data_IF_617369226061
#
_entry.id   IF_617369226061
#
_cell.length_a   1.000
_cell.length_b   1.000
_cell.length_c   1.000
_cell.angle_alpha   90.00
_cell.angle_beta   90.00
_cell.angle_gamma   90.00
#
_symmetry.space_group_name_H-M   'P 1'
#
loop_
_entity.id
_entity.type
_entity.pdbx_description
1 polymer ?
#
# COMPACT_ATOMS: atom_id res chain seq x y z
N UNK A 1 -20.29 -53.45 22.83
CA UNK A 1 -20.01 -52.89 21.51
C UNK A 1 -21.30 -51.39 21.72
N UNK A 2 -20.50 -50.35 22.21
CA UNK A 2 -22.18 -49.67 22.12
C UNK A 2 -21.11 -48.25 21.77
N UNK A 3 -20.85 -47.70 21.00
CA UNK A 3 -20.56 -46.18 20.53
C UNK A 3 -20.59 -46.19 19.35
N UNK A 4 -22.06 -45.45 19.57
CA UNK A 4 -22.74 -44.60 18.19
C UNK A 4 -23.38 -43.83 18.97
N UNK A 5 -23.00 -42.74 19.53
CA UNK A 5 -24.69 -41.67 19.93
C UNK A 5 -23.76 -40.28 20.08
N UNK A 6 -23.20 -39.60 19.00
CA UNK A 6 -22.93 -38.54 18.93
C UNK A 6 -22.12 -38.27 17.99
N UNK A 7 -23.73 -37.70 16.98
CA UNK A 7 -23.41 -37.30 15.45
C UNK A 7 -24.32 -36.67 15.91
N UNK A 8 -23.77 -35.13 15.49
CA UNK A 8 -24.88 -33.93 15.64
C UNK A 8 -25.45 -33.69 14.60
N UNK A 9 -27.09 -33.92 14.78
CA UNK A 9 -28.49 -33.95 14.29
C UNK A 9 -28.02 -33.00 13.04
N UNK A 10 -28.18 -32.74 11.73
CA UNK A 10 -28.04 -31.41 10.89
C UNK A 10 -29.16 -30.97 10.69
N UNK A 11 -30.22 -31.13 11.10
CA UNK A 11 -31.72 -31.01 11.41
C UNK A 11 -32.11 -29.93 12.65
N UNK A 12 -30.73 -29.74 13.38
CA UNK A 12 -31.16 -28.80 14.72
C UNK A 12 -31.19 -27.79 14.37
N UNK A 13 -32.12 -26.64 14.54
CA UNK A 13 -32.62 -25.27 13.81
C UNK A 13 -31.16 -24.72 14.75
N UNK A 14 -30.49 -23.57 14.32
CA UNK A 14 -29.56 -22.76 15.02
C UNK A 14 -30.39 -22.08 16.54
N UNK A 15 -30.25 -22.82 17.09
CA UNK A 15 -31.40 -22.64 18.62
C UNK A 15 -30.77 -21.80 19.64
N UNK A 16 -29.33 -21.06 18.71
CA UNK A 16 -28.71 -20.44 20.11
C UNK A 16 -28.07 -19.36 19.19
N UNK A 17 -28.23 -19.05 17.67
CA UNK A 17 -27.93 -17.98 17.17
C UNK A 17 -29.10 -16.65 17.16
N UNK A 18 -28.31 -15.99 18.09
CA UNK A 18 -29.44 -14.30 17.44
C UNK A 18 -29.97 -14.46 16.06
N UNK A 19 -31.26 -13.94 16.20
CA UNK A 19 -32.07 -13.02 14.33
C UNK A 19 -31.02 -12.60 14.26
N UNK A 20 -30.62 -11.99 13.27
CA UNK A 20 -30.06 -10.91 12.94
C UNK A 20 -31.82 -10.30 13.22
N UNK A 21 -30.77 -8.83 13.76
CA UNK A 21 -31.16 -7.47 14.43
C UNK A 21 -31.86 -6.73 13.33
N UNK A 22 -33.21 -6.22 13.10
CA UNK A 22 -33.69 -5.55 11.98
C UNK A 22 -32.43 -4.41 11.87
N UNK A 23 -32.12 -4.26 10.28
CA UNK A 23 -31.25 -2.95 10.08
C UNK A 23 -31.52 -2.06 10.64
N UNK A 24 -31.32 -0.89 11.26
CA UNK A 24 -32.05 0.33 11.22
C UNK A 24 -32.37 1.16 10.18
N UNK A 25 -33.58 1.80 10.74
CA UNK A 25 -34.00 2.21 9.35
C UNK A 25 -33.48 3.87 9.00
N UNK A 26 -33.79 4.58 7.92
CA UNK A 26 -32.83 5.67 7.49
C UNK A 26 -32.63 7.02 8.55
N UNK A 27 -33.54 7.15 9.21
CA UNK A 27 -33.85 8.07 10.51
C UNK A 27 -32.92 7.68 11.70
N UNK A 28 -32.95 6.56 12.09
CA UNK A 28 -32.24 5.79 12.79
C UNK A 28 -30.63 6.62 12.67
N UNK A 29 -30.28 5.89 11.45
CA UNK A 29 -28.97 6.03 10.89
C UNK A 29 -28.77 7.00 10.99
N UNK A 30 -29.42 8.30 10.58
CA UNK A 30 -29.40 9.71 10.20
C UNK A 30 -29.04 10.33 11.89
N UNK A 31 -29.78 9.98 13.16
CA UNK A 31 -29.84 10.10 14.25
C UNK A 31 -28.61 9.90 15.38
N UNK A 32 -27.93 8.34 14.47
CA UNK A 32 -26.84 7.65 15.22
C UNK A 32 -25.85 8.15 14.74
N UNK A 33 -25.73 8.26 13.68
CA UNK A 33 -24.65 8.46 13.03
C UNK A 33 -23.75 9.66 12.91
N UNK A 34 -22.37 9.34 13.37
CA UNK A 34 -20.96 10.47 13.94
C UNK A 34 -20.69 10.53 12.38
N UNK A 35 -20.07 11.88 12.05
CA UNK A 35 -19.77 12.13 10.54
C UNK A 35 -18.57 11.65 10.68
N UNK A 36 -18.68 10.46 9.90
CA UNK A 36 -17.20 10.06 9.35
C UNK A 36 -16.61 10.86 8.26
N UNK A 37 -15.62 11.05 8.07
CA UNK A 37 -14.88 11.96 7.15
C UNK A 37 -14.25 11.35 6.52
N UNK A 38 -14.31 10.23 5.34
CA UNK A 38 -13.79 9.22 4.20
C UNK A 38 -12.56 9.81 3.78
N UNK A 39 -11.51 9.81 4.99
CA UNK A 39 -10.15 9.96 4.83
C UNK A 39 -9.88 9.10 3.29
N UNK A 40 -9.89 9.77 2.21
CA UNK A 40 -8.89 9.24 1.02
C UNK A 40 -7.46 8.75 1.46
N UNK A 41 -7.49 7.71 0.92
CA UNK A 41 -5.72 7.28 0.83
C UNK A 41 -5.06 8.55 0.55
N UNK A 42 -3.89 8.43 1.45
CA UNK A 42 -2.66 9.56 0.99
C UNK A 42 -2.23 8.55 -0.20
N UNK A 43 -2.42 9.65 -1.41
CA UNK A 43 -1.63 8.67 -2.85
C UNK A 43 -0.26 8.58 -2.27
N UNK A 44 0.67 7.76 -1.71
CA UNK A 44 2.21 7.60 -1.62
C UNK A 44 2.51 6.84 -2.68
N UNK A 45 1.75 6.59 -3.62
CA UNK A 45 2.35 5.73 -5.07
C UNK A 45 2.70 6.61 -5.71
N UNK A 46 1.98 7.88 -5.57
CA UNK A 46 2.90 9.34 -6.68
C UNK A 46 4.16 9.64 -6.37
N UNK A 47 4.20 9.79 -4.88
CA UNK A 47 5.46 10.32 -4.44
C UNK A 47 6.59 9.29 -4.86
N UNK A 48 6.90 7.97 -5.08
CA UNK A 48 7.47 7.03 -5.22
C UNK A 48 7.99 6.54 -6.37
N UNK A 49 6.38 6.91 -7.18
CA UNK A 49 6.66 6.57 -8.60
C UNK A 49 7.61 8.01 -9.09
N UNK A 50 7.25 9.12 -8.53
CA UNK A 50 7.95 10.36 -9.05
C UNK A 50 9.32 10.18 -8.34
N UNK A 51 9.76 9.66 -7.65
CA UNK A 51 10.68 9.27 -6.95
C UNK A 51 12.15 8.37 -7.92
N UNK A 52 11.32 7.50 -7.94
CA UNK A 52 11.79 6.20 -8.98
C UNK A 52 12.38 7.32 -10.45
N UNK A 53 11.24 7.78 -10.86
CA UNK A 53 11.52 8.67 -12.18
C UNK A 53 12.88 9.20 -12.15
N UNK A 54 12.58 10.31 -11.25
CA UNK A 54 13.91 11.38 -11.01
C UNK A 54 14.88 10.54 -10.40
N UNK A 55 15.24 9.53 -9.84
CA UNK A 55 16.44 8.67 -9.64
C UNK A 55 17.22 8.13 -11.23
N UNK A 56 15.92 7.73 -12.11
CA UNK A 56 16.33 7.21 -13.43
C UNK A 56 16.69 8.03 -14.00
N UNK A 57 16.30 9.38 -14.26
CA UNK A 57 16.60 10.30 -14.99
C UNK A 57 17.94 10.45 -14.18
N UNK A 58 18.68 10.97 -13.53
CA UNK A 58 19.59 11.28 -13.09
C UNK A 58 20.62 10.41 -13.26
N UNK A 59 20.65 8.97 -12.97
CA UNK A 59 21.23 7.94 -13.11
C UNK A 59 21.89 7.84 -14.81
N UNK A 60 21.13 8.12 -15.56
CA UNK A 60 21.52 8.46 -17.47
C UNK A 60 22.91 9.05 -17.19
N UNK A 61 22.54 10.60 -17.21
CA UNK A 61 23.25 11.66 -17.54
C UNK A 61 24.86 11.22 -16.20
N UNK A 62 24.35 10.85 -14.96
CA UNK A 62 26.05 10.33 -14.19
C UNK A 62 26.54 9.05 -14.72
N UNK A 63 25.83 8.38 -15.65
CA UNK A 63 26.83 7.45 -16.21
C UNK A 63 27.56 7.80 -17.52
N UNK A 64 26.67 8.51 -18.16
CA UNK A 64 27.13 9.48 -19.56
C UNK A 64 28.11 10.20 -19.38
N UNK A 65 28.29 11.19 -18.27
CA UNK A 65 29.03 12.35 -17.94
C UNK A 65 30.47 11.64 -17.03
N UNK A 66 30.50 10.30 -16.76
CA UNK A 66 31.56 9.62 -15.74
C UNK A 66 33.17 9.38 -17.20
N UNK A 67 33.80 10.24 -16.70
CA UNK A 67 35.15 10.34 -17.45
C UNK A 67 36.39 8.91 -17.00
N UNK A 68 35.86 8.09 -15.73
CA UNK A 68 36.14 7.05 -15.37
C UNK A 68 36.54 5.65 -16.44
N UNK A 69 35.60 6.07 -17.06
CA UNK A 69 35.51 4.65 -18.04
C UNK A 69 34.49 3.22 -17.88
N UNK A 70 34.10 2.74 -18.53
CA UNK A 70 33.02 1.54 -17.96
C UNK A 70 34.23 0.64 -18.50
N UNK A 71 34.77 0.28 -18.11
CA UNK A 71 36.15 -0.77 -18.85
C UNK A 71 36.24 -2.32 -19.06
N UNK A 72 35.15 -2.69 -18.22
CA UNK A 72 35.07 -3.68 -17.90
C UNK A 72 33.20 -4.90 -18.68
N UNK A 73 32.59 -3.89 -17.97
CA UNK A 73 31.33 -4.02 -17.87
C UNK A 73 30.35 -3.25 -19.16
N UNK A 74 31.24 -2.37 -19.83
CA UNK A 74 30.47 -1.77 -20.99
C UNK A 74 29.09 -0.76 -20.16
N UNK A 75 28.45 -0.05 -21.04
CA UNK A 75 27.85 1.13 -20.74
C UNK A 75 26.49 1.13 -19.87
N UNK A 76 25.69 -0.66 -20.73
CA UNK A 76 24.42 -1.22 -20.38
C UNK A 76 24.29 -1.53 -18.85
N UNK A 77 25.32 -2.09 -18.32
CA UNK A 77 25.33 -2.87 -17.68
C UNK A 77 25.21 -1.90 -16.67
N UNK A 78 26.31 -0.76 -16.44
CA UNK A 78 26.15 0.14 -15.51
C UNK A 78 25.41 1.57 -15.62
N UNK A 79 24.76 1.70 -16.56
CA UNK A 79 23.62 2.29 -16.43
C UNK A 79 22.33 1.53 -15.97
N UNK A 80 22.09 0.33 -15.97
CA UNK A 80 20.99 -0.69 -15.46
C UNK A 80 21.25 -0.63 -14.04
N UNK A 81 22.57 -1.01 -13.75
CA UNK A 81 22.55 -1.20 -11.87
C UNK A 81 22.70 0.67 -11.62
N UNK A 82 23.58 0.93 -11.92
CA UNK A 82 22.90 2.93 -11.52
C UNK A 82 21.65 3.53 -11.58
N UNK A 83 21.41 2.88 -12.12
CA UNK A 83 19.47 3.26 -12.16
C UNK A 83 19.16 2.78 -11.68
N UNK A 84 18.87 1.53 -11.19
CA UNK A 84 18.17 0.63 -10.34
C UNK A 84 18.78 1.52 -8.78
N UNK A 85 19.72 1.55 -8.49
CA UNK A 85 20.36 1.88 -7.31
C UNK A 85 19.36 3.42 -7.25
N UNK A 86 19.57 4.24 -7.90
CA UNK A 86 19.37 5.66 -8.31
C UNK A 86 17.87 5.35 -7.76
N UNK A 87 17.04 4.91 -8.26
CA UNK A 87 15.37 4.32 -8.41
C UNK A 87 14.91 3.90 -7.14
N UNK A 88 15.65 3.10 -6.30
CA UNK A 88 15.47 2.59 -5.35
C UNK A 88 15.40 3.86 -4.21
N UNK A 89 16.63 4.42 -3.90
CA UNK A 89 17.14 5.57 -3.38
C UNK A 89 16.07 7.01 -3.43
N UNK A 90 15.98 7.17 -5.11
CA UNK A 90 14.55 7.86 -5.21
C UNK A 90 12.73 7.87 -4.75
N UNK A 91 12.43 6.59 -4.62
CA UNK A 91 11.42 5.86 -4.35
C UNK A 91 11.40 5.83 -2.55
N UNK A 92 13.02 5.94 -1.76
CA UNK A 92 12.58 5.64 -0.81
C UNK A 92 12.87 7.52 -0.15
N UNK A 93 13.43 8.84 -0.87
CA UNK A 93 13.12 9.73 -0.68
C UNK A 93 11.69 9.95 -1.23
N UNK A 94 11.16 9.98 -2.20
CA UNK A 94 9.88 9.82 -2.43
C UNK A 94 9.12 9.52 -1.66
N UNK A 95 9.10 8.37 -0.71
CA UNK A 95 8.11 7.80 0.87
C UNK A 95 8.40 8.64 1.89
N UNK A 96 9.81 9.38 1.95
CA UNK A 96 9.81 10.10 2.88
C UNK A 96 8.94 11.43 2.70
N UNK A 97 9.25 12.08 1.58
CA UNK A 97 8.86 13.30 1.24
C UNK A 97 6.95 13.19 1.42
N UNK A 98 6.62 11.76 1.03
CA UNK A 98 5.06 11.52 1.28
C UNK A 98 4.63 11.63 3.10
N UNK A 99 5.28 10.89 3.35
CA UNK A 99 4.85 10.49 4.46
C UNK A 99 5.08 12.12 5.60
N UNK A 100 6.14 12.72 5.60
CA UNK A 100 6.37 14.07 5.55
C UNK A 100 5.34 15.49 4.97
N UNK A 101 4.56 15.36 3.83
CA UNK A 101 3.32 15.95 3.46
C UNK A 101 1.91 15.40 4.17
N UNK A 102 2.34 14.17 4.42
CA UNK A 102 0.63 13.72 4.53
C UNK A 102 0.87 13.96 6.38
N UNK A 103 1.99 14.16 7.41
CA UNK A 103 2.53 14.49 8.30
C UNK A 103 1.49 16.25 8.49
N UNK A 104 1.53 16.94 7.58
CA UNK A 104 2.04 18.63 7.71
C UNK A 104 0.37 18.75 7.45
N UNK A 105 -0.05 17.95 6.73
CA UNK A 105 -1.51 17.99 6.51
C UNK A 105 -2.55 17.60 7.49
N UNK A 106 -1.97 17.01 8.45
CA UNK A 106 -3.06 16.27 9.87
C UNK A 106 -2.65 17.28 10.74
N UNK A 107 -1.79 18.55 11.06
CA UNK A 107 -1.85 19.49 11.85
C UNK A 107 -2.26 20.22 11.48
#
# INVERSE_FOLDING_TARGET
>A
MSSDQNAPDPDQPAEGRPAPAPAPDAEELERVATPATVRRAPRYRGFVMAGVVLGILVAVPTVLLWRGGTNELGLGPVVVFTGLTLAVLGAILGAVAAVVADRRSRR
#
